data_IF_091770264833
#
_entry.id   IF_091770264833
#
_cell.length_a   1.000
_cell.length_b   1.000
_cell.length_c   1.000
_cell.angle_alpha   90.00
_cell.angle_beta   90.00
_cell.angle_gamma   90.00
#
_symmetry.space_group_name_H-M   'P 1'
#
loop_
_entity.id
_entity.type
_entity.pdbx_description
1 polymer ?
#
# COMPACT_ATOMS: atom_id res chain seq x y z
N UNK A 1 48.21 51.51 25.34
CA UNK A 1 48.16 51.59 26.98
C UNK A 1 47.29 50.62 27.10
N UNK A 2 46.73 49.60 27.95
CA UNK A 2 47.50 48.85 28.78
C UNK A 2 47.19 48.10 29.41
N UNK A 3 47.38 46.84 29.57
CA UNK A 3 47.46 45.85 30.87
C UNK A 3 45.88 45.05 30.82
N UNK A 4 45.50 43.54 30.77
CA UNK A 4 46.18 42.44 31.16
C UNK A 4 45.69 42.37 33.03
N UNK A 5 45.47 40.77 33.01
CA UNK A 5 46.03 39.90 33.97
C UNK A 5 44.61 39.16 34.23
N UNK A 6 44.38 37.93 33.81
CA UNK A 6 45.27 36.41 34.78
C UNK A 6 44.88 35.61 35.98
N UNK A 7 44.47 34.66 36.14
CA UNK A 7 45.30 33.49 36.91
C UNK A 7 45.00 33.14 38.14
N UNK A 8 44.54 32.07 38.33
CA UNK A 8 44.41 30.65 39.48
C UNK A 8 43.26 30.00 39.33
N UNK A 9 43.43 28.48 39.72
CA UNK A 9 44.28 27.19 39.84
C UNK A 9 43.94 26.89 41.24
N UNK A 10 43.98 25.69 41.89
CA UNK A 10 44.32 24.56 42.69
C UNK A 10 43.77 23.71 43.31
N UNK A 11 43.96 22.53 43.06
CA UNK A 11 44.39 21.04 43.46
C UNK A 11 43.64 20.89 44.98
N UNK A 12 43.19 19.66 45.66
CA UNK A 12 42.98 17.94 45.03
C UNK A 12 42.97 17.57 46.45
N UNK A 13 42.85 15.67 46.03
CA UNK A 13 43.56 15.29 46.83
C UNK A 13 42.39 14.51 47.92
N UNK A 14 42.02 13.47 48.65
CA UNK A 14 42.45 11.69 48.12
C UNK A 14 41.48 10.88 48.93
N UNK A 15 41.33 9.95 48.77
CA UNK A 15 40.80 8.76 49.48
C UNK A 15 41.50 8.22 51.10
N UNK A 16 40.12 6.99 52.17
CA UNK A 16 41.29 6.32 52.10
C UNK A 16 40.46 4.93 51.86
N UNK A 17 41.05 3.58 51.84
CA UNK A 17 41.26 2.33 51.70
C UNK A 17 41.17 1.35 53.00
N UNK A 18 40.64 0.50 52.67
CA UNK A 18 40.85 -0.80 54.11
C UNK A 18 40.19 -1.78 53.70
N UNK A 19 41.58 -2.94 53.57
CA UNK A 19 41.20 -4.27 52.77
C UNK A 19 40.94 -5.40 53.83
N UNK A 20 40.49 -6.44 53.84
CA UNK A 20 40.48 -7.68 54.29
C UNK A 20 39.69 -8.56 53.12
N UNK A 21 40.91 -9.33 52.97
CA UNK A 21 41.34 -10.33 52.59
C UNK A 21 40.81 -11.83 53.01
N UNK A 22 40.63 -12.34 52.02
CA UNK A 22 41.11 -14.10 51.58
C UNK A 22 39.59 -14.89 51.88
N UNK A 23 39.27 -15.91 50.68
CA UNK A 23 39.71 -17.59 50.21
C UNK A 23 38.39 -18.36 50.97
N UNK A 24 37.76 -19.01 49.67
CA UNK A 24 37.72 -19.77 49.27
C UNK A 24 36.91 -20.82 48.05
N UNK A 25 37.76 -21.78 47.25
CA UNK A 25 37.20 -22.08 46.30
C UNK A 25 36.24 -23.15 46.11
N UNK A 26 35.07 -23.13 45.54
CA UNK A 26 34.86 -24.67 44.53
C UNK A 26 33.26 -24.25 44.54
N UNK A 27 33.54 -24.64 42.68
CA UNK A 27 32.85 -25.76 41.78
C UNK A 27 32.13 -25.22 40.71
N UNK A 28 32.87 -25.69 39.72
CA UNK A 28 32.49 -25.42 38.12
C UNK A 28 31.11 -25.97 37.95
N UNK A 29 30.48 -25.16 37.05
CA UNK A 29 29.36 -25.60 35.69
C UNK A 29 28.39 -26.24 36.18
N UNK A 30 27.45 -25.21 35.17
CA UNK A 30 26.47 -25.42 34.17
C UNK A 30 25.02 -25.71 34.14
N UNK A 31 24.31 -25.27 34.04
CA UNK A 31 23.21 -24.80 32.79
C UNK A 31 22.46 -23.58 33.21
N UNK A 32 22.81 -22.59 31.85
CA UNK A 32 21.85 -21.39 31.87
C UNK A 32 21.09 -21.87 30.60
N UNK A 33 20.12 -22.17 30.88
CA UNK A 33 19.02 -22.04 29.72
C UNK A 33 18.33 -20.51 29.26
N UNK A 34 18.94 -20.24 28.21
CA UNK A 34 18.19 -19.24 27.42
C UNK A 34 16.78 -18.79 27.54
N UNK A 35 16.12 -17.94 27.68
CA UNK A 35 14.92 -17.47 27.59
C UNK A 35 14.69 -17.22 25.89
N UNK A 36 15.16 -17.32 24.85
CA UNK A 36 15.64 -17.41 23.91
C UNK A 36 15.35 -18.79 23.11
N UNK A 37 15.70 -19.93 23.71
CA UNK A 37 15.17 -21.36 23.37
C UNK A 37 13.42 -21.45 23.44
N UNK A 38 12.86 -21.25 24.39
CA UNK A 38 12.00 -21.25 24.71
C UNK A 38 10.45 -20.52 24.02
N UNK A 39 10.55 -19.52 22.97
CA UNK A 39 10.14 -18.32 22.37
C UNK A 39 10.15 -19.10 20.65
N UNK A 40 11.14 -19.56 20.45
CA UNK A 40 12.04 -20.18 19.42
C UNK A 40 11.25 -21.82 18.97
N UNK A 41 10.92 -22.84 20.62
CA UNK A 41 10.54 -24.01 20.62
C UNK A 41 8.77 -23.39 20.73
N UNK A 42 8.05 -22.86 21.06
CA UNK A 42 6.69 -22.38 20.46
C UNK A 42 6.06 -21.90 19.17
N UNK A 43 6.58 -21.14 18.66
CA UNK A 43 6.38 -20.52 17.38
C UNK A 43 6.74 -22.05 16.01
N UNK A 44 7.46 -22.59 16.31
CA UNK A 44 8.13 -23.63 15.27
C UNK A 44 7.34 -24.90 15.82
N UNK A 45 6.92 -25.26 16.64
CA UNK A 45 5.67 -25.93 17.20
C UNK A 45 4.47 -25.85 16.86
N UNK A 46 4.20 -24.63 16.70
CA UNK A 46 2.88 -24.18 16.31
C UNK A 46 2.73 -24.02 14.62
N UNK A 47 3.60 -23.77 14.35
CA UNK A 47 3.76 -23.99 12.81
C UNK A 47 3.97 -25.49 12.26
N UNK A 48 4.90 -26.52 12.92
CA UNK A 48 4.75 -27.69 12.70
C UNK A 48 4.13 -28.27 12.86
N UNK A 49 2.86 -27.94 14.22
CA UNK A 49 1.63 -28.63 14.68
C UNK A 49 0.83 -27.91 13.21
N UNK A 50 0.50 -27.30 13.04
CA UNK A 50 -0.60 -26.90 11.49
C UNK A 50 0.26 -27.59 10.05
N UNK A 51 1.37 -27.82 9.51
CA UNK A 51 1.98 -28.64 8.79
C UNK A 51 1.72 -30.08 9.14
N UNK A 52 1.77 -30.72 10.34
CA UNK A 52 1.49 -31.98 10.51
C UNK A 52 0.13 -32.24 10.54
N UNK A 53 -0.66 -31.21 11.39
CA UNK A 53 -2.49 -31.37 10.75
C UNK A 53 -2.33 -31.38 9.29
N UNK A 54 -1.89 -30.78 8.71
CA UNK A 54 -2.45 -30.50 7.19
C UNK A 54 -1.81 -31.82 6.41
N UNK A 55 -0.50 -32.14 6.74
CA UNK A 55 0.35 -33.22 6.19
C UNK A 55 -1.28 -34.55 6.75
N UNK A 56 -1.12 -34.81 7.80
CA UNK A 56 -2.15 -35.90 8.27
C UNK A 56 -3.72 -35.63 7.75
N UNK A 57 -4.51 -34.52 8.04
CA UNK A 57 -5.96 -34.51 7.06
C UNK A 57 -5.50 -34.68 5.81
N UNK A 58 -4.27 -34.49 4.70
CA UNK A 58 -4.03 -34.64 3.21
C UNK A 58 -4.02 -36.55 3.03
N UNK A 59 -3.19 -36.94 4.39
CA UNK A 59 -2.64 -38.52 4.24
C UNK A 59 -3.91 -39.37 4.78
N UNK A 60 -5.07 -38.43 5.27
CA UNK A 60 -6.32 -39.11 5.93
C UNK A 60 -7.61 -39.17 4.67
N UNK A 61 -7.34 -38.19 3.99
CA UNK A 61 -8.22 -37.99 3.11
C UNK A 61 -7.82 -38.54 1.99
N UNK A 62 -6.98 -38.55 1.13
CA UNK A 62 -6.19 -38.97 -0.10
C UNK A 62 -5.28 -39.76 0.18
N UNK A 63 -4.92 -40.55 -0.78
CA UNK A 63 -3.58 -41.68 -0.73
C UNK A 63 -3.36 -42.20 -2.40
N UNK A 64 -1.90 -41.15 -2.68
CA UNK A 64 -1.36 -41.53 -3.75
C UNK A 64 -0.68 -43.27 -4.01
N UNK A 65 -1.22 -43.67 -5.29
CA UNK A 65 -0.49 -45.00 -5.76
C UNK A 65 0.44 -44.78 -6.61
N UNK A 66 1.56 -45.46 -6.55
CA UNK A 66 3.10 -45.08 -7.18
C UNK A 66 3.32 -46.03 -8.47
N UNK A 67 2.19 -47.46 -8.36
CA UNK A 67 2.35 -48.10 -9.25
C UNK A 67 1.49 -48.01 -10.40
N UNK A 68 0.52 -47.07 -10.17
CA UNK A 68 -0.99 -46.31 -10.85
C UNK A 68 -0.09 -44.95 -11.86
N UNK A 69 0.33 -44.23 -10.71
CA UNK A 69 0.41 -43.18 -10.82
C UNK A 69 -1.09 -41.94 -10.43
N UNK A 70 -1.87 -42.42 -10.11
CA UNK A 70 -3.06 -42.26 -9.44
C UNK A 70 -2.94 -42.18 -7.92
N UNK A 71 -4.06 -40.42 -8.02
CA UNK A 71 -4.49 -40.07 -6.62
C UNK A 71 -5.87 -40.72 -6.55
N UNK A 72 -6.10 -41.57 -5.03
CA UNK A 72 -7.69 -41.88 -4.69
C UNK A 72 -7.84 -40.92 -3.32
N UNK A 73 -9.29 -40.28 -3.43
CA UNK A 73 -9.58 -39.94 -2.23
C UNK A 73 -10.57 -41.31 -1.16
N UNK A 74 -10.31 -40.90 -0.17
CA UNK A 74 -11.58 -41.74 0.57
C UNK A 74 -12.94 -40.76 1.08
N UNK A 75 -14.02 -41.67 0.67
CA UNK A 75 -15.45 -41.72 1.11
C UNK A 75 -15.77 -40.74 2.68
N UNK A 76 -16.09 -40.02 2.63
CA UNK A 76 -16.75 -39.64 4.08
C UNK A 76 -17.96 -40.52 5.13
N UNK A 77 -18.38 -41.58 4.32
CA UNK A 77 -19.38 -41.80 4.72
C UNK A 77 -18.88 -43.43 5.01
N UNK A 78 -19.48 -43.76 6.38
CA UNK A 78 -19.48 -44.43 7.09
C UNK A 78 -19.36 -46.07 7.10
N UNK A 79 -19.97 -46.22 5.61
CA UNK A 79 -19.58 -47.97 5.47
C UNK A 79 -19.54 -48.13 3.78
N UNK A 80 -18.74 -47.96 3.22
CA UNK A 80 -18.24 -48.01 1.86
C UNK A 80 -16.75 -48.27 1.65
N UNK A 81 -16.39 -49.22 1.33
CA UNK A 81 -14.80 -49.66 1.45
C UNK A 81 -14.08 -48.86 -0.56
N UNK A 82 -15.45 -48.25 -1.09
CA UNK A 82 -15.19 -47.69 -2.85
C UNK A 82 -14.12 -46.53 -2.39
N UNK A 83 -12.58 -46.48 -2.95
CA UNK A 83 -12.14 -45.42 -3.33
C UNK A 83 -12.27 -44.58 -4.39
N UNK A 84 -12.01 -43.36 -4.55
CA UNK A 84 -12.49 -43.28 -5.64
C UNK A 84 -11.29 -42.35 -6.48
N UNK A 85 -11.05 -43.10 -7.87
CA UNK A 85 -9.46 -42.07 -8.59
C UNK A 85 -10.15 -40.80 -8.51
N UNK A 86 -9.54 -39.78 -8.34
CA UNK A 86 -9.57 -38.50 -8.53
C UNK A 86 -8.87 -38.34 -10.02
N UNK A 87 -9.31 -38.20 -10.60
CA UNK A 87 -8.65 -37.42 -12.44
C UNK A 87 -8.60 -35.91 -12.43
N UNK A 88 -7.92 -35.56 -13.47
CA UNK A 88 -7.69 -34.08 -13.87
C UNK A 88 -9.20 -33.76 -14.21
N UNK A 89 -10.06 -34.66 -14.81
CA UNK A 89 -11.50 -33.89 -15.01
C UNK A 89 -12.06 -33.88 -13.91
N UNK A 90 -11.94 -34.80 -13.23
CA UNK A 90 -12.97 -34.47 -11.83
C UNK A 90 -12.50 -33.44 -10.72
N UNK A 91 -11.20 -32.98 -10.77
CA UNK A 91 -10.50 -31.73 -10.22
C UNK A 91 -11.06 -30.68 -11.17
N UNK A 92 -11.09 -30.73 -12.30
CA UNK A 92 -11.96 -29.22 -13.57
C UNK A 92 -13.40 -29.29 -13.08
N UNK A 93 -13.96 -30.28 -12.84
CA UNK A 93 -15.35 -30.42 -12.96
C UNK A 93 -15.66 -30.16 -11.44
N UNK A 94 -14.99 -30.23 -10.30
CA UNK A 94 -14.96 -29.97 -9.14
C UNK A 94 -14.65 -28.54 -9.04
N UNK A 95 -13.53 -27.80 -9.62
CA UNK A 95 -13.88 -26.77 -9.56
C UNK A 95 -14.33 -25.76 -10.54
N UNK A 96 -14.95 -26.12 -11.56
CA UNK A 96 -16.47 -26.09 -12.63
C UNK A 96 -17.61 -26.24 -12.07
N UNK A 97 -18.02 -27.17 -11.21
CA UNK A 97 -19.57 -27.11 -10.40
C UNK A 97 -19.23 -26.78 -8.81
N UNK A 98 -18.27 -26.00 -8.49
CA UNK A 98 -18.24 -25.45 -7.57
C UNK A 98 -18.91 -23.87 -8.41
N UNK A 99 -18.96 -24.16 -9.39
CA UNK A 99 -20.29 -23.15 -10.61
C UNK A 99 -21.48 -23.13 -9.87
N UNK A 100 -22.17 -22.45 -9.05
CA UNK A 100 -22.97 -21.33 -8.81
C UNK A 100 -22.49 -20.50 -8.54
N UNK A 101 -20.68 -19.57 -8.03
CA UNK A 101 -20.96 -18.66 -7.90
C UNK A 101 -20.61 -17.63 -9.02
N UNK A 102 -20.07 -18.47 -9.93
CA UNK A 102 -19.47 -17.43 -11.03
C UNK A 102 -21.07 -16.62 -12.26
N UNK A 103 -22.07 -17.68 -12.19
CA UNK A 103 -23.18 -17.29 -13.10
C UNK A 103 -24.20 -16.55 -11.67
N UNK A 104 -24.15 -16.60 -10.12
CA UNK A 104 -25.13 -15.62 -9.19
C UNK A 104 -24.03 -14.27 -9.41
N UNK A 105 -22.63 -14.44 -9.33
CA UNK A 105 -21.87 -12.85 -9.84
C UNK A 105 -22.27 -12.40 -10.80
N UNK A 106 -22.75 -13.15 -12.14
CA UNK A 106 -23.03 -12.22 -12.87
C UNK A 106 -24.55 -11.46 -12.81
N UNK A 107 -25.18 -12.06 -12.27
CA UNK A 107 -26.55 -11.52 -11.82
C UNK A 107 -27.20 -10.65 -10.39
N UNK A 108 -25.41 -10.76 -9.49
CA UNK A 108 -25.44 -9.62 -8.22
C UNK A 108 -24.48 -8.68 -8.48
N UNK A 109 -23.73 -8.63 -9.50
CA UNK A 109 -22.71 -7.95 -10.00
C UNK A 109 -23.62 -6.82 -10.80
N UNK A 110 -24.90 -7.04 -11.12
CA UNK A 110 -25.74 -5.99 -11.70
C UNK A 110 -26.46 -4.88 -10.57
N UNK A 111 -25.40 -4.74 -9.97
CA UNK A 111 -25.50 -3.35 -8.87
C UNK A 111 -24.79 -2.92 -9.97
N UNK A 112 -25.93 -2.53 -10.85
CA UNK A 112 -25.89 -1.20 -12.07
C UNK A 112 -24.56 -0.53 -11.76
N UNK A 113 -23.14 -0.79 -12.38
CA UNK A 113 -22.08 -0.24 -12.57
C UNK A 113 -22.32 1.23 -13.63
N UNK A 114 -22.44 2.48 -13.09
CA UNK A 114 -22.88 3.13 -14.29
C UNK A 114 -21.96 3.37 -15.04
N UNK A 115 -22.65 3.03 -16.76
CA UNK A 115 -21.38 2.90 -18.22
C UNK A 115 -20.45 3.75 -18.00
N UNK A 116 -18.74 3.21 -17.76
CA UNK A 116 -18.13 4.28 -18.00
C UNK A 116 -18.03 5.00 -19.09
N UNK A 117 -18.01 6.32 -19.08
CA UNK A 117 -17.83 7.18 -20.22
C UNK A 117 -16.34 6.41 -21.49
N UNK A 118 -15.30 6.41 -20.31
CA UNK A 118 -14.43 6.43 -21.11
C UNK A 118 -13.51 5.17 -19.75
N UNK A 119 -12.49 4.63 -20.57
CA UNK A 119 -11.26 3.69 -20.39
C UNK A 119 -10.23 4.05 -20.72
N UNK A 120 -9.17 3.67 -19.50
CA UNK A 120 -7.83 3.49 -20.25
C UNK A 120 -7.27 2.68 -19.34
N UNK A 121 -5.97 2.02 -20.52
CA UNK A 121 -4.65 1.12 -20.07
C UNK A 121 -4.58 1.08 -18.19
N UNK A 122 -4.26 0.19 -17.38
CA UNK A 122 -4.27 0.15 -16.06
C UNK A 122 -2.42 1.01 -16.80
N UNK A 123 -2.10 1.90 -15.67
CA UNK A 123 -0.64 2.19 -15.36
C UNK A 123 -0.21 1.23 -14.25
N UNK A 124 1.00 0.77 -14.97
CA UNK A 124 1.81 -0.22 -13.99
C UNK A 124 2.85 0.20 -13.12
N UNK A 125 3.04 0.18 -11.68
CA UNK A 125 3.28 0.90 -10.56
C UNK A 125 5.06 0.73 -10.51
N UNK A 126 4.89 1.99 -11.37
CA UNK A 126 6.96 2.16 -11.85
C UNK A 126 6.76 3.54 -11.72
N UNK A 127 7.99 3.86 -10.75
CA UNK A 127 8.43 5.27 -10.90
C UNK A 127 8.89 5.99 -11.57
N UNK A 128 9.31 5.61 -12.77
CA UNK A 128 9.92 6.01 -14.29
C UNK A 128 8.83 6.50 -15.00
N UNK A 129 7.45 5.74 -15.29
CA UNK A 129 6.42 6.05 -15.71
C UNK A 129 5.74 6.88 -15.17
N UNK A 130 5.73 7.25 -13.51
CA UNK A 130 4.92 8.45 -13.00
C UNK A 130 6.11 9.37 -13.16
N UNK A 131 6.96 9.37 -12.72
CA UNK A 131 7.93 10.68 -12.88
C UNK A 131 7.97 11.47 -14.65
N UNK A 132 7.74 10.43 -15.51
CA UNK A 132 7.90 10.73 -17.24
C UNK A 132 6.26 11.26 -17.30
N UNK A 133 5.54 10.99 -16.57
CA UNK A 133 3.99 11.49 -16.49
C UNK A 133 3.84 12.69 -16.01
N UNK A 134 4.66 12.94 -14.87
CA UNK A 134 4.26 14.37 -13.72
C UNK A 134 5.06 15.30 -15.01
N UNK A 135 6.46 14.87 -15.23
CA UNK A 135 6.67 15.98 -15.76
C UNK A 135 6.63 16.35 -17.64
N UNK A 136 5.46 15.50 -18.05
CA UNK A 136 5.86 15.96 -19.69
C UNK A 136 4.10 16.87 -19.05
N UNK A 137 3.36 16.43 -18.04
CA UNK A 137 2.06 17.69 -17.72
C UNK A 137 2.58 19.18 -17.13
N UNK A 138 4.00 18.93 -16.76
CA UNK A 138 4.56 20.35 -16.54
C UNK A 138 4.96 20.55 -14.94
N UNK A 139 4.90 19.27 -14.01
CA UNK A 139 5.63 19.66 -12.76
C UNK A 139 7.69 19.80 -12.87
N UNK A 140 8.01 20.49 -12.30
CA UNK A 140 9.34 20.07 -11.97
C UNK A 140 9.95 19.18 -11.74
N UNK A 141 11.41 18.84 -12.69
CA UNK A 141 12.33 18.16 -12.58
C UNK A 141 12.86 18.36 -11.61
N UNK A 142 12.98 18.64 -10.39
CA UNK A 142 13.14 18.84 -8.77
C UNK A 142 12.66 17.80 -8.10
N UNK A 143 11.73 17.69 -8.86
CA UNK A 143 10.56 16.14 -7.78
C UNK A 143 10.79 15.42 -8.80
N UNK A 144 10.71 13.79 -8.45
CA UNK A 144 10.41 12.45 -8.99
C UNK A 144 9.79 11.81 -8.23
N UNK A 145 9.66 10.41 -8.97
CA UNK A 145 8.74 9.23 -7.90
C UNK A 145 9.90 7.86 -7.69
N UNK A 146 9.88 7.45 -6.26
CA UNK A 146 10.89 6.62 -6.04
C UNK A 146 10.18 5.09 -5.11
N UNK A 147 10.52 4.17 -5.57
CA UNK A 147 10.00 3.01 -4.99
C UNK A 147 10.27 3.01 -3.28
N UNK A 148 9.29 2.57 -2.54
CA UNK A 148 9.51 2.39 -1.13
C UNK A 148 9.20 0.88 -1.04
N UNK A 149 11.08 0.42 -0.87
CA UNK A 149 11.09 -0.96 -0.51
C UNK A 149 10.73 -1.81 0.79
N UNK A 150 10.46 -0.67 1.47
CA UNK A 150 10.23 -1.45 3.49
C UNK A 150 9.21 -0.29 3.59
N UNK A 151 8.64 -0.43 4.64
CA UNK A 151 7.72 0.29 5.97
C UNK A 151 8.21 0.06 7.33
N UNK A 152 9.30 -1.12 7.67
CA UNK A 152 9.47 -1.12 8.76
C UNK A 152 11.65 -1.28 9.11
N UNK A 153 12.28 -1.51 7.85
CA UNK A 153 13.36 -1.13 7.75
C UNK A 153 14.21 0.24 7.77
N UNK A 154 14.44 0.64 8.43
CA UNK A 154 15.20 2.32 8.15
C UNK A 154 16.05 2.11 7.09
N UNK A 155 17.17 1.42 6.53
CA UNK A 155 18.09 1.38 5.83
C UNK A 155 17.24 1.28 4.61
N UNK A 156 16.60 0.71 4.54
CA UNK A 156 15.87 0.76 2.92
C UNK A 156 14.99 2.45 3.07
N UNK A 157 14.30 2.89 3.68
CA UNK A 157 13.70 4.00 3.94
C UNK A 157 14.34 5.06 3.65
N UNK A 158 15.31 4.54 4.41
CA UNK A 158 16.44 6.10 3.88
C UNK A 158 16.60 6.26 2.47
N UNK A 159 16.64 5.32 1.50
CA UNK A 159 16.67 5.18 0.46
C UNK A 159 16.25 6.34 -0.77
N UNK A 160 14.59 6.73 0.08
CA UNK A 160 14.03 7.71 -0.52
C UNK A 160 14.20 8.90 0.13
N UNK A 161 14.09 9.96 -0.69
CA UNK A 161 14.69 11.87 -0.67
C UNK A 161 13.72 12.39 0.63
N UNK A 162 13.89 12.79 1.49
CA UNK A 162 13.35 13.60 2.54
C UNK A 162 13.14 15.01 2.21
N UNK A 163 12.31 15.92 2.50
CA UNK A 163 11.05 15.26 3.08
C UNK A 163 10.74 14.57 1.53
N UNK A 164 9.58 13.82 1.99
CA UNK A 164 8.49 12.66 1.29
C UNK A 164 7.20 13.68 1.08
N UNK A 165 6.59 14.10 -0.17
CA UNK A 165 5.48 14.85 -0.36
C UNK A 165 4.24 14.19 -0.38
N UNK A 166 4.37 12.53 -1.26
CA UNK A 166 2.88 12.27 -0.93
C UNK A 166 3.60 10.75 -1.52
N UNK A 167 2.61 10.08 -1.17
CA UNK A 167 2.89 8.49 -1.15
C UNK A 167 1.29 8.01 -1.92
N UNK A 168 1.99 6.93 -3.05
CA UNK A 168 0.98 6.40 -3.73
C UNK A 168 1.28 4.59 -3.47
N UNK A 169 0.05 4.25 -3.02
CA UNK A 169 -0.12 3.10 -2.78
C UNK A 169 -0.67 2.32 -3.34
N UNK A 170 -0.47 1.38 -4.47
CA UNK A 170 -1.23 0.23 -5.25
C UNK A 170 -1.46 -1.17 -4.51
N UNK A 171 -2.94 -1.86 -4.03
CA UNK A 171 -2.65 -3.13 -4.04
C UNK A 171 -4.05 -3.81 -4.57
N UNK A 172 -3.60 -5.40 -4.61
CA UNK A 172 -4.59 -6.04 -5.40
C UNK A 172 -6.44 -5.89 -4.32
N UNK A 173 -6.96 -5.67 -5.51
CA UNK A 173 -8.76 -5.54 -4.66
C UNK A 173 -9.25 -6.87 -4.53
N UNK A 174 -10.18 -7.02 -3.47
CA UNK A 174 -10.98 -8.61 -3.46
C UNK A 174 -12.37 -8.43 -3.89
N UNK A 175 -13.33 -8.84 -4.01
CA UNK A 175 -14.63 -8.45 -3.81
C UNK A 175 -14.90 -8.39 -1.94
N UNK A 176 -14.70 -8.62 -1.06
CA UNK A 176 -14.50 -8.33 0.33
C UNK A 176 -13.94 -6.97 0.64
N UNK A 177 -12.97 -6.50 0.01
CA UNK A 177 -12.91 -4.86 -0.36
C UNK A 177 -13.40 -4.12 -0.43
N UNK A 178 -14.28 -4.47 -1.51
CA UNK A 178 -15.80 -3.44 -2.02
C UNK A 178 -16.54 -3.72 -1.34
N UNK A 179 -16.76 -4.32 -0.55
CA UNK A 179 -17.92 -4.48 0.14
C UNK A 179 -17.82 -3.92 1.15
N UNK A 180 -16.53 -3.62 1.66
CA UNK A 180 -16.07 -2.99 3.27
C UNK A 180 -15.90 -1.56 2.70
N UNK A 181 -15.47 -1.23 1.32
CA UNK A 181 -15.25 0.40 1.18
C UNK A 181 -17.03 0.46 1.07
N UNK A 182 -18.41 0.31 0.53
CA UNK A 182 -19.60 0.22 0.57
C UNK A 182 -20.05 0.35 1.82
N UNK A 183 -19.78 -0.52 3.27
CA UNK A 183 -20.02 -0.48 4.24
C UNK A 183 -19.60 0.76 5.33
N UNK A 184 -18.10 0.86 4.74
CA UNK A 184 -17.52 2.49 5.32
C UNK A 184 -17.95 3.38 5.02
N UNK A 185 -18.89 3.49 3.62
CA UNK A 185 -19.08 4.62 2.91
C UNK A 185 -20.87 4.99 2.74
N UNK A 186 -21.50 3.60 3.60
CA UNK A 186 -22.43 3.64 2.93
C UNK A 186 -23.32 4.72 4.10
N UNK A 187 -23.11 5.46 4.81
CA UNK A 187 -23.48 6.58 5.75
C UNK A 187 -22.73 7.92 5.58
N UNK A 188 -21.61 7.76 4.89
CA UNK A 188 -21.01 9.03 4.62
C UNK A 188 -21.76 10.10 3.42
N UNK A 189 -21.87 11.38 3.58
CA UNK A 189 -22.54 12.10 2.71
C UNK A 189 -21.55 12.33 1.60
N UNK A 190 -22.06 12.60 -0.12
CA UNK A 190 -20.94 12.73 -0.79
C UNK A 190 -20.48 14.08 -0.29
N UNK A 191 -18.81 14.11 -0.89
CA UNK A 191 -17.99 14.88 -0.77
C UNK A 191 -18.49 16.52 -1.60
N UNK A 192 -19.14 17.81 -1.21
CA UNK A 192 -19.26 18.82 -2.81
C UNK A 192 -18.74 20.15 -1.89
N UNK A 193 -17.47 19.81 -1.80
CA UNK A 193 -16.63 21.12 -1.28
C UNK A 193 -16.35 21.64 -2.66
N UNK A 194 -15.55 22.68 -2.89
CA UNK A 194 -14.43 23.25 -3.77
C UNK A 194 -14.40 24.12 -3.56
N UNK A 195 -13.26 24.46 -4.31
CA UNK A 195 -12.11 26.19 -4.02
C UNK A 195 -11.86 26.46 -2.58
N UNK A 196 -11.94 27.45 -1.73
CA UNK A 196 -11.17 27.57 -0.55
C UNK A 196 -11.61 26.41 0.44
N UNK A 197 -12.78 26.26 0.20
CA UNK A 197 -13.43 25.33 1.48
C UNK A 197 -12.63 23.81 1.39
N UNK A 198 -12.04 23.62 0.73
CA UNK A 198 -11.30 22.11 0.51
C UNK A 198 -10.06 22.32 0.94
N UNK A 199 -9.74 21.36 2.14
CA UNK A 199 -8.17 21.30 3.21
C UNK A 199 -7.30 20.39 1.64
N UNK A 200 -7.82 20.00 0.81
CA UNK A 200 -6.78 19.07 -0.48
C UNK A 200 -8.10 18.95 -1.92
N UNK A 201 -7.44 18.99 -2.57
CA UNK A 201 -7.94 18.75 -4.22
C UNK A 201 -8.29 17.45 -4.23
N UNK A 202 -9.46 16.73 -3.66
CA UNK A 202 -10.01 15.35 -4.37
C UNK A 202 -10.81 15.30 -5.38
N UNK A 203 -10.32 14.16 -6.63
CA UNK A 203 -10.82 14.04 -7.47
C UNK A 203 -11.46 12.47 -7.78
N UNK A 204 -12.68 12.55 -7.91
CA UNK A 204 -13.62 11.44 -8.03
C UNK A 204 -13.27 10.83 -9.32
N UNK A 205 -13.14 9.28 -8.95
CA UNK A 205 -12.52 8.45 -10.45
C UNK A 205 -14.39 8.39 -11.13
N UNK A 206 -13.78 8.60 -12.87
CA UNK A 206 -14.99 8.38 -13.70
C UNK A 206 -14.41 7.84 -14.98
N UNK A 207 -13.11 7.98 -14.93
CA UNK A 207 -12.46 6.77 -15.97
C UNK A 207 -11.90 5.45 -15.39
N UNK A 208 -12.88 4.32 -16.10
CA UNK A 208 -12.45 2.92 -15.86
C UNK A 208 -10.97 2.86 -15.67
N UNK A 209 -10.22 2.25 -15.05
CA UNK A 209 -9.07 1.73 -14.65
C UNK A 209 -7.80 2.81 -15.06
N UNK A 210 -8.31 4.03 -14.19
CA UNK A 210 -7.63 4.94 -14.35
C UNK A 210 -6.57 5.77 -12.80
N UNK A 211 -7.17 4.77 -12.38
CA UNK A 211 -6.45 4.72 -10.42
C UNK A 211 -5.15 5.43 -10.10
N UNK A 212 -4.42 4.76 -11.14
CA UNK A 212 -3.11 4.92 -11.33
C UNK A 212 -2.71 7.16 -11.48
N UNK A 213 -3.65 7.13 -12.61
CA UNK A 213 -3.46 8.43 -12.86
C UNK A 213 -4.61 9.78 -11.74
N UNK A 214 -5.42 9.06 -10.99
CA UNK A 214 -6.40 9.82 -9.98
C UNK A 214 -5.26 10.07 -8.66
N UNK A 215 -4.29 9.00 -8.88
CA UNK A 215 -2.87 9.29 -7.35
C UNK A 215 -2.21 9.97 -7.72
N UNK A 216 -1.90 10.00 -8.92
CA UNK A 216 -0.94 10.74 -9.41
C UNK A 216 -2.07 12.30 -9.31
N UNK A 217 -2.53 12.88 -9.86
CA UNK A 217 -3.05 13.66 -9.82
C UNK A 217 -3.53 14.43 -8.18
N UNK A 218 -4.12 13.33 -7.62
CA UNK A 218 -4.03 13.28 -6.02
C UNK A 218 -2.47 14.33 -5.41
N UNK A 219 -1.52 13.20 -5.67
CA UNK A 219 -0.13 13.53 -5.06
C UNK A 219 0.31 15.17 -5.76
N UNK A 220 0.22 15.34 -6.68
CA UNK A 220 0.70 16.81 -7.19
C UNK A 220 -0.22 17.53 -7.34
N UNK A 221 -1.32 17.47 -7.17
CA UNK A 221 -2.71 18.86 -7.00
C UNK A 221 -2.44 19.12 -5.44
N UNK A 222 -1.52 18.49 -4.46
CA UNK A 222 -2.05 18.95 -2.99
C UNK A 222 -0.26 19.12 -2.71
N UNK A 223 -0.48 19.50 -0.98
CA UNK A 223 0.96 19.58 -0.46
C UNK A 223 1.39 21.22 -0.75
N UNK A 224 3.11 20.93 -0.43
CA UNK A 224 3.73 21.54 -1.08
C UNK A 224 4.32 21.38 -3.02
N UNK A 225 3.52 20.43 -3.24
CA UNK A 225 4.02 19.74 -4.57
C UNK A 225 4.11 20.94 -5.56
N UNK A 226 2.79 21.78 -5.01
CA UNK A 226 1.95 22.61 -6.08
C UNK A 226 2.73 23.55 -6.23
N UNK A 227 4.10 23.94 -5.04
CA UNK A 227 4.89 25.10 -5.67
C UNK A 227 6.13 24.80 -6.81
N UNK A 228 5.97 23.64 -6.83
CA UNK A 228 6.83 22.85 -7.83
C UNK A 228 6.39 22.50 -9.46
N UNK A 229 4.81 23.23 -9.72
CA UNK A 229 4.24 23.18 -10.87
C UNK A 229 4.53 24.42 -11.76
N UNK A 230 5.28 23.77 -12.64
CA UNK A 230 5.54 24.89 -13.90
C UNK A 230 4.93 26.19 -14.05
N UNK A 231 5.17 27.17 -14.22
CA UNK A 231 3.79 28.23 -14.84
C UNK A 231 3.71 27.71 -16.36
N UNK A 232 2.46 28.03 -16.67
CA UNK A 232 2.01 28.06 -17.45
C UNK A 232 1.68 26.86 -18.74
N UNK A 233 2.09 25.61 -17.59
CA UNK A 233 1.89 24.63 -17.61
C UNK A 233 0.57 23.95 -18.06
N UNK A 234 0.61 22.86 -18.37
CA UNK A 234 -0.36 22.30 -18.74
C UNK A 234 -0.92 21.79 -17.57
N UNK A 235 0.02 21.20 -16.33
CA UNK A 235 -0.94 21.29 -14.99
C UNK A 235 -0.91 22.05 -14.57
N UNK A 236 -0.92 23.54 -14.25
CA UNK A 236 -1.05 24.57 -13.65
C UNK A 236 -2.29 25.22 -14.39
N UNK A 237 -2.17 24.53 -15.30
CA UNK A 237 -4.14 25.16 -16.54
C UNK A 237 -4.99 24.39 -15.58
N UNK A 238 -4.73 22.97 -15.45
CA UNK A 238 -5.44 21.58 -15.12
C UNK A 238 -5.87 22.15 -13.80
N UNK A 239 -5.16 22.13 -12.77
CA UNK A 239 -4.81 22.38 -11.20
C UNK A 239 -6.10 23.51 -11.28
N UNK A 240 -5.93 24.79 -11.90
CA UNK A 240 -6.56 26.43 -11.91
C UNK A 240 -8.01 26.06 -12.02
N UNK A 241 -8.28 25.17 -13.12
CA UNK A 241 -9.46 24.93 -14.19
C UNK A 241 -10.32 24.05 -13.00
N UNK A 242 -9.41 22.97 -12.30
CA UNK A 242 -10.10 22.06 -11.35
C UNK A 242 -10.55 22.57 -10.14
N UNK A 243 -9.70 23.88 -9.56
CA UNK A 243 -10.12 24.36 -8.25
C UNK A 243 -11.33 24.46 -7.79
N UNK A 244 -12.01 25.52 -8.46
CA UNK A 244 -13.43 26.09 -8.28
C UNK A 244 -14.65 24.93 -8.45
N UNK A 245 -14.36 23.85 -9.34
CA UNK A 245 -15.51 22.97 -9.43
C UNK A 245 -15.73 21.86 -8.05
N UNK A 246 -16.55 21.69 -8.27
CA UNK A 246 -17.01 20.29 -7.54
C UNK A 246 -16.54 18.96 -8.24
N UNK A 247 -16.67 17.99 -7.31
CA UNK A 247 -15.83 17.02 -7.45
C UNK A 247 -16.14 16.05 -9.26
N UNK A 248 -18.03 16.14 -9.43
CA UNK A 248 -18.09 15.47 -10.32
C UNK A 248 -17.74 16.30 -11.81
N UNK A 249 -17.77 18.08 -11.39
CA UNK A 249 -17.70 18.82 -12.71
C UNK A 249 -16.13 18.18 -13.17
N UNK A 250 -15.30 18.39 -12.09
CA UNK A 250 -13.96 18.23 -12.29
C UNK A 250 -14.03 16.98 -12.64
N UNK A 251 -14.61 15.61 -12.57
CA UNK A 251 -14.23 14.78 -12.81
C UNK A 251 -14.49 14.81 -14.24
N UNK A 252 -15.79 15.62 -14.84
CA UNK A 252 -15.78 15.80 -16.35
C UNK A 252 -14.91 16.64 -17.01
N UNK A 253 -14.07 17.65 -16.76
CA UNK A 253 -13.11 18.33 -16.95
C UNK A 253 -11.92 17.06 -17.33
N UNK A 254 -11.91 16.64 -16.03
CA UNK A 254 -10.03 15.46 -16.42
C UNK A 254 -10.91 14.23 -17.74
N UNK A 255 -12.10 14.01 -17.76
CA UNK A 255 -12.78 13.16 -18.97
C UNK A 255 -12.20 13.65 -20.36
N UNK A 256 -12.38 14.63 -20.26
CA UNK A 256 -12.84 15.77 -21.61
C UNK A 256 -11.38 16.49 -21.74
N UNK A 257 -10.57 16.02 -21.20
CA UNK A 257 -9.06 16.63 -21.55
C UNK A 257 -8.00 15.36 -22.38
N UNK A 258 -7.61 16.26 -23.46
CA UNK A 258 -7.58 15.55 -24.58
C UNK A 258 -5.94 15.62 -24.09
N UNK A 259 -5.04 16.17 -23.83
CA UNK A 259 -3.55 16.71 -23.52
C UNK A 259 -3.33 15.72 -22.10
N UNK A 260 -3.93 15.85 -21.32
CA UNK A 260 -3.98 14.62 -20.08
C UNK A 260 -3.97 13.50 -20.62
N UNK A 261 -4.80 12.99 -21.51
CA UNK A 261 -5.54 11.95 -22.34
C UNK A 261 -4.09 11.32 -22.89
N UNK A 262 -3.67 12.03 -23.68
CA UNK A 262 -2.70 11.99 -24.73
C UNK A 262 -1.22 11.55 -23.72
N UNK A 263 -0.90 12.26 -22.73
CA UNK A 263 0.53 12.42 -21.90
C UNK A 263 0.05 10.97 -21.30
N UNK A 264 -1.56 10.36 -20.75
CA UNK A 264 -1.07 9.21 -19.82
C UNK A 264 -0.82 8.01 -20.71
N UNK A 265 -1.57 8.31 -21.98
CA UNK A 265 -1.59 6.88 -23.12
C UNK A 265 0.08 6.71 -23.77
N UNK A 266 0.75 7.78 -23.53
CA UNK A 266 2.29 7.73 -24.03
C UNK A 266 3.02 6.99 -22.93
N UNK A 267 2.46 7.02 -21.71
CA UNK A 267 3.24 6.30 -20.60
C UNK A 267 2.88 4.89 -20.29
N UNK A 268 1.46 4.67 -20.31
CA UNK A 268 1.03 3.18 -19.96
C UNK A 268 0.89 2.11 -20.98
N UNK A 269 1.73 2.18 -22.01
CA UNK A 269 2.17 1.26 -22.92
C UNK A 269 3.69 0.95 -22.57
N UNK A 270 4.26 2.01 -21.68
CA UNK A 270 5.86 1.42 -21.44
C UNK A 270 6.24 0.80 -20.35
N UNK A 271 5.24 0.03 -19.73
CA UNK A 271 5.63 -0.52 -18.68
C UNK A 271 6.47 -1.99 -19.19
N UNK A 272 6.48 -2.66 -18.03
CA UNK A 272 7.02 -4.29 -18.24
C UNK A 272 6.86 -5.58 -18.75
N UNK A 273 5.14 -4.92 -18.19
CA UNK A 273 4.32 -5.94 -17.79
C UNK A 273 3.50 -5.98 -18.76
N UNK A 274 2.37 -6.76 -19.23
CA UNK A 274 1.28 -7.36 -20.09
C UNK A 274 0.51 -6.74 -19.95
N UNK A 275 -0.11 -5.62 -20.64
CA UNK A 275 -1.14 -5.09 -20.50
C UNK A 275 -2.52 -5.96 -20.69
N UNK A 276 -3.95 -5.50 -20.39
CA UNK A 276 -4.79 -6.43 -20.76
C UNK A 276 -5.16 -5.94 -22.21
N UNK A 277 -5.74 -7.03 -23.14
CA UNK A 277 -6.24 -6.53 -24.69
C UNK A 277 -7.06 -6.28 -24.69
N UNK A 278 -8.15 -5.30 -23.44
CA UNK A 278 -9.23 -4.76 -23.52
C UNK A 278 -8.99 -3.86 -22.32
N UNK A 279 -9.19 -2.53 -22.82
CA UNK A 279 -9.18 -1.70 -21.28
C UNK A 279 -10.73 -2.02 -20.93
N UNK A 280 -11.70 -2.21 -21.41
CA UNK A 280 -12.67 -2.53 -20.33
C UNK A 280 -12.63 -4.11 -19.61
N UNK A 281 -11.02 -4.69 -19.59
CA UNK A 281 -10.94 -5.86 -18.74
C UNK A 281 -10.61 -5.38 -17.19
N UNK A 282 -11.66 -5.93 -16.02
CA UNK A 282 -10.87 -5.85 -15.06
C UNK A 282 -10.01 -6.21 -14.38
N UNK A 283 -9.51 -5.06 -13.59
CA UNK A 283 -7.94 -5.23 -13.32
C UNK A 283 -7.88 -5.71 -11.67
N UNK A 284 -7.14 -6.32 -10.82
CA UNK A 284 -7.70 -6.52 -9.23
C UNK A 284 -6.70 -6.05 -8.88
N UNK A 285 -6.76 -4.47 -8.86
CA UNK A 285 -5.71 -3.83 -7.68
C UNK A 285 -6.47 -2.10 -8.12
N UNK A 286 -5.72 -1.64 -7.25
CA UNK A 286 -6.49 -0.40 -7.17
C UNK A 286 -5.37 0.57 -6.50
N UNK A 287 -5.33 1.90 -6.84
CA UNK A 287 -4.34 2.67 -6.41
C UNK A 287 -5.03 4.09 -5.47
N UNK A 288 -4.14 3.67 -4.16
CA UNK A 288 -4.60 5.28 -3.36
C UNK A 288 -3.75 6.19 -3.12
N UNK A 289 -4.13 7.13 -2.83
CA UNK A 289 -2.58 8.56 -2.67
C UNK A 289 -2.83 8.94 -1.72
N UNK A 290 -1.55 8.88 -0.80
CA UNK A 290 -1.95 9.62 0.83
C UNK A 290 -0.69 11.01 0.56
N UNK A 291 -1.43 12.07 1.08
CA UNK A 291 -1.08 13.71 1.01
C UNK A 291 -0.89 14.60 2.39
N UNK A 292 0.02 15.23 2.78
CA UNK A 292 -0.40 16.41 3.81
C UNK A 292 -0.77 17.43 3.39
N UNK A 293 -1.80 18.03 3.68
CA UNK A 293 -2.43 19.33 2.88
C UNK A 293 -1.87 20.16 3.98
N UNK A 294 -1.50 21.44 2.86
CA UNK A 294 -0.88 22.52 2.85
C UNK A 294 -1.80 23.27 3.76
N UNK A 295 -3.27 23.31 4.04
CA UNK A 295 -4.27 24.59 5.07
C UNK A 295 -3.85 23.94 6.57
N UNK A 296 -4.10 22.48 6.94
CA UNK A 296 -4.33 22.15 7.64
C UNK A 296 -3.13 21.43 8.80
N UNK A 297 -2.63 20.87 7.65
CA UNK A 297 -1.07 20.12 8.45
C UNK A 297 -1.57 18.28 8.24
N UNK A 298 -2.83 18.46 8.01
CA UNK A 298 -3.16 16.76 8.14
C UNK A 298 -3.00 16.07 7.30
N UNK A 299 -3.01 14.51 7.36
CA UNK A 299 -2.70 13.45 5.98
C UNK A 299 -4.39 13.35 5.89
N UNK A 300 -4.29 13.43 5.03
CA UNK A 300 -5.59 12.70 3.67
C UNK A 300 -5.05 11.33 3.09
N UNK A 301 -6.12 10.35 3.36
CA UNK A 301 -6.12 9.74 2.05
C UNK A 301 -7.37 10.27 0.97
N UNK A 302 -6.59 9.70 -0.11
CA UNK A 302 -7.21 10.31 -1.23
C UNK A 302 -7.65 9.02 -2.48
N UNK A 303 -8.85 8.94 -2.19
CA UNK A 303 -9.22 7.51 -3.22
C UNK A 303 -10.36 8.17 -4.23
N UNK A 304 -10.08 8.09 -5.15
CA UNK A 304 -11.17 8.37 -6.63
C UNK A 304 -12.36 7.31 -6.41
N UNK A 305 -12.62 6.13 -5.41
CA UNK A 305 -13.63 5.34 -5.29
C UNK A 305 -14.45 5.58 -4.88
N UNK A 306 -13.72 6.35 -3.54
CA UNK A 306 -14.61 6.71 -2.01
C UNK A 306 -15.54 7.83 -2.65
N UNK A 307 -16.38 8.60 -0.87
CA UNK A 307 -17.49 9.31 -1.81
C UNK A 307 -16.52 10.59 -1.22
N UNK A 308 -15.06 10.81 -0.58
CA UNK A 308 -14.43 11.94 -0.79
C UNK A 308 -13.35 11.84 -0.19
N UNK A 309 -12.41 12.57 0.35
CA UNK A 309 -11.03 12.52 0.82
C UNK A 309 -11.43 11.82 2.63
N UNK A 310 -10.06 11.35 2.97
CA UNK A 310 -10.41 10.82 4.25
C UNK A 310 -9.36 11.51 5.12
N UNK A 311 -9.48 12.17 6.50
CA UNK A 311 -8.45 13.08 7.40
C UNK A 311 -8.46 11.39 8.14
N UNK A 312 -7.01 11.07 7.99
CA UNK A 312 -6.37 10.67 9.19
C UNK A 312 -5.63 11.40 10.29
N UNK A 313 -5.71 11.98 10.72
CA UNK A 313 -5.42 13.53 11.83
C UNK A 313 -4.07 13.96 11.28
N UNK A 314 -3.96 14.83 12.28
CA UNK A 314 -2.76 16.11 12.23
C UNK A 314 -1.24 15.30 12.01
N UNK A 315 -0.38 15.82 11.09
CA UNK A 315 1.15 15.17 10.98
C UNK A 315 1.80 16.37 11.97
N UNK A 316 2.85 16.29 12.76
CA UNK A 316 3.46 17.53 13.79
C UNK A 316 4.30 18.69 12.50
N UNK A 317 5.04 19.30 12.49
CA UNK A 317 5.23 20.23 11.05
C UNK A 317 6.44 19.96 10.54
N UNK A 318 7.58 19.16 11.43
CA UNK A 318 8.49 18.71 10.94
C UNK A 318 8.42 17.17 10.27
N UNK A 319 7.08 16.35 10.61
CA UNK A 319 6.51 15.35 9.92
C UNK A 319 6.24 15.13 8.52
N UNK A 320 6.42 14.39 7.25
CA UNK A 320 6.32 14.34 6.35
C UNK A 320 5.36 12.97 6.09
N UNK A 321 4.94 12.41 5.16
CA UNK A 321 4.22 11.20 4.89
C UNK A 321 4.99 10.37 4.84
N UNK A 322 6.16 10.09 5.24
CA UNK A 322 7.15 8.88 5.33
C UNK A 322 7.76 8.65 6.87
N UNK A 323 7.29 9.93 7.64
CA UNK A 323 7.41 10.19 9.04
C UNK A 323 6.61 8.64 9.97
N UNK A 324 7.63 8.43 11.05
CA UNK A 324 6.60 7.40 11.15
C UNK A 324 5.26 7.29 11.99
N UNK A 325 4.96 8.52 11.97
CA UNK A 325 3.23 8.94 12.08
C UNK A 325 2.96 8.37 10.89
N UNK A 326 3.13 9.13 9.91
CA UNK A 326 2.78 8.85 8.51
C UNK A 326 2.59 7.19 8.12
N UNK A 327 4.32 6.55 8.31
CA UNK A 327 3.84 5.11 8.22
C UNK A 327 3.34 4.41 8.92
N UNK A 328 2.89 4.87 10.29
CA UNK A 328 1.81 4.10 11.38
C UNK A 328 0.74 4.12 10.66
N UNK A 329 0.06 5.19 9.95
CA UNK A 329 -1.00 5.52 8.98
C UNK A 329 -1.42 4.46 7.85
N UNK A 330 -0.48 4.35 7.15
CA UNK A 330 0.06 3.53 5.82
C UNK A 330 0.01 1.68 6.17
N UNK A 331 0.61 1.52 7.46
CA UNK A 331 0.29 0.24 8.16
C UNK A 331 -0.87 0.23 8.49
N UNK A 332 -1.68 0.53 9.18
CA UNK A 332 -2.97 0.63 9.75
C UNK A 332 -3.77 0.29 8.40
N UNK A 333 -3.74 1.11 7.18
CA UNK A 333 -4.45 1.33 5.87
C UNK A 333 -4.44 0.01 5.88
N UNK A 334 -2.90 -0.43 5.25
CA UNK A 334 -2.39 -2.16 4.58
C UNK A 334 -2.87 -3.16 5.73
N UNK A 335 -2.87 -3.12 6.91
CA UNK A 335 -3.51 -4.03 7.56
C UNK A 335 -5.24 -4.59 8.02
N UNK A 336 -5.30 -2.99 7.64
CA UNK A 336 -7.19 -3.42 7.10
C UNK A 336 -7.22 -4.12 5.86
N UNK A 337 -6.38 -3.98 4.76
CA UNK A 337 -6.86 -4.38 3.22
C UNK A 337 -6.22 -5.72 3.10
N UNK A 338 -5.27 -5.97 3.86
CA UNK A 338 -4.39 -6.96 3.50
C UNK A 338 -4.43 -8.02 4.40
N UNK A 339 -5.07 -8.64 4.04
CA UNK A 339 -5.25 -10.63 4.73
C UNK A 339 -3.82 -11.29 4.36
N UNK A 340 -2.84 -10.97 3.85
CA UNK A 340 -1.94 -11.70 3.66
C UNK A 340 -1.08 -10.82 2.35
N UNK A 341 -1.40 -9.95 1.44
CA UNK A 341 -1.33 -9.90 -0.17
C UNK A 341 -0.55 -8.88 -0.14
N UNK A 342 0.30 -8.50 -0.99
CA UNK A 342 1.08 -8.26 -1.63
C UNK A 342 0.85 -6.26 -1.71
N UNK A 343 1.29 -5.53 -1.67
CA UNK A 343 1.50 -4.23 -2.21
C UNK A 343 2.58 -3.57 -2.83
N UNK A 344 2.73 -1.96 -3.55
CA UNK A 344 4.02 -1.44 -4.01
C UNK A 344 3.17 -0.15 -3.71
N UNK A 345 4.51 0.56 -3.42
CA UNK A 345 4.48 1.81 -2.57
C UNK A 345 5.69 2.97 -3.14
N UNK A 346 5.03 3.97 -4.04
CA UNK A 346 5.87 5.32 -4.44
C UNK A 346 5.75 6.07 -3.95
N UNK A 347 7.25 6.55 -3.85
CA UNK A 347 7.08 8.20 -2.92
C UNK A 347 7.13 9.50 -4.13
N UNK A 348 6.56 10.39 -3.83
CA UNK A 348 7.09 11.82 -4.38
C UNK A 348 7.89 12.47 -3.50
N UNK A 349 9.11 12.61 -4.19
CA UNK A 349 10.16 12.98 -3.23
C UNK A 349 11.30 14.05 -4.12
N UNK A 350 12.01 14.93 -3.68
CA UNK A 350 12.95 15.39 -4.19
C UNK A 350 13.74 14.88 -4.96
N UNK A 351 14.38 15.27 -6.25
CA UNK A 351 14.98 14.96 -7.19
C UNK A 351 16.54 14.80 -7.01
N UNK A 352 17.69 13.59 -6.81
CA UNK A 352 18.78 13.87 -6.95
C UNK A 352 19.76 14.32 -8.06
#
# INVERSE_FOLDING_TARGET
>A
MSRSSACRSLNGTKSPVAVVSNNLESMHRKSVISSDDARNSLGASLMAQTEVSRRNYMQKAFRWDESTHQLFAKPKAKDTEQRLVVTAEMIIDTVDRRGPVQRLRHKQAEVRKMPYRKHYTPLESNPALFTELIHTLGLSSDLEFYDVLSLDDVDLLALVPRPTLALVLVFPTSPDYETEITDKDKDAAEYAKSGEEEDVIWYKQTINNACGLYGILHAVSNGVVRDFILPDSHLSHLLASCTPLKPLDRATLLEDDEQLESAYKAVALQGDSEVPGNPEDEVDFHYVCFVKSHKNGHLYELDGDRKGPVDWGRLDSEDDVLSEKGLGVIREFIGGISRGVGFSLLALAPAE
#
